data_IF_041270437106
#
_entry.id   IF_041270437106
#
_cell.length_a   1.000
_cell.length_b   1.000
_cell.length_c   1.000
_cell.angle_alpha   90.00
_cell.angle_beta   90.00
_cell.angle_gamma   90.00
#
_symmetry.space_group_name_H-M   'P 1'
#
loop_
_entity.id
_entity.type
_entity.pdbx_description
1 polymer ?
#
# COMPACT_ATOMS: atom_id res chain seq x y z
N UNK A 1 1.63 -6.07 -31.22
CA UNK A 1 1.64 -7.17 -31.14
C UNK A 1 1.40 -7.58 -30.00
N UNK A 2 -0.03 -7.86 -29.58
CA UNK A 2 -0.13 -8.44 -27.98
C UNK A 2 0.08 -9.90 -27.39
N UNK A 3 0.64 -10.23 -27.16
CA UNK A 3 1.39 -11.49 -26.62
C UNK A 3 0.51 -12.14 -25.31
N UNK A 4 -0.43 -12.49 -25.54
CA UNK A 4 -1.12 -13.55 -24.64
C UNK A 4 -0.30 -14.62 -24.00
N UNK A 5 -0.48 -14.61 -22.63
CA UNK A 5 0.15 -15.22 -21.75
C UNK A 5 -1.12 -16.27 -20.93
N UNK A 6 -1.06 -17.08 -21.53
CA UNK A 6 -1.78 -17.97 -21.06
C UNK A 6 -2.04 -18.34 -19.45
N UNK A 7 -3.44 -18.31 -18.72
CA UNK A 7 -3.16 -18.21 -17.16
C UNK A 7 -3.32 -19.58 -17.11
N UNK A 8 -2.29 -19.97 -15.34
CA UNK A 8 -2.30 -20.86 -14.73
C UNK A 8 -3.68 -21.44 -14.41
N UNK A 9 -4.60 -22.56 -15.21
CA UNK A 9 -5.82 -23.08 -14.41
C UNK A 9 -5.74 -23.82 -13.79
N UNK A 10 -5.54 -23.84 -12.26
CA UNK A 10 -6.02 -24.60 -10.92
C UNK A 10 -7.06 -24.86 -10.52
N UNK A 11 -7.60 -25.83 -10.98
CA UNK A 11 -8.99 -26.71 -10.93
C UNK A 11 -8.98 -26.87 -9.33
N UNK A 12 -10.29 -26.13 -8.49
CA UNK A 12 -10.50 -26.60 -7.48
C UNK A 12 -11.89 -26.06 -7.94
N UNK A 13 -12.70 -27.02 -7.52
CA UNK A 13 -13.86 -27.29 -7.40
C UNK A 13 -14.82 -26.44 -6.26
N UNK A 14 -15.06 -25.62 -6.13
CA UNK A 14 -16.95 -25.27 -5.43
C UNK A 14 -16.94 -23.83 -5.64
N UNK A 15 -17.76 -23.70 -6.34
CA UNK A 15 -18.77 -22.00 -6.62
C UNK A 15 -17.97 -21.15 -6.03
N UNK A 16 -18.29 -19.94 -7.05
CA UNK A 16 -17.62 -18.80 -8.02
C UNK A 16 -16.34 -18.39 -7.96
N UNK A 17 -16.10 -18.71 -9.27
CA UNK A 17 -14.78 -17.75 -9.80
C UNK A 17 -14.80 -16.53 -10.05
N UNK A 18 -14.22 -15.55 -9.08
CA UNK A 18 -13.86 -14.50 -9.11
C UNK A 18 -12.70 -14.03 -9.82
N UNK A 19 -12.72 -13.62 -10.95
CA UNK A 19 -11.10 -13.42 -11.66
C UNK A 19 -11.10 -11.68 -11.66
N UNK A 20 -9.56 -11.28 -10.84
CA UNK A 20 -9.68 -10.63 -11.07
C UNK A 20 -7.75 -10.41 -11.42
N UNK A 21 -8.15 -9.43 -12.80
CA UNK A 21 -7.05 -9.75 -13.79
C UNK A 21 -6.30 -8.39 -13.95
N UNK A 22 -5.09 -8.63 -13.50
CA UNK A 22 -4.06 -7.22 -13.73
C UNK A 22 -3.52 -7.67 -14.44
N UNK A 23 -3.74 -6.49 -15.02
CA UNK A 23 -2.78 -6.21 -16.99
C UNK A 23 -1.49 -5.11 -16.74
N UNK A 24 -0.59 -5.86 -16.96
CA UNK A 24 0.79 -5.23 -16.51
C UNK A 24 1.22 -4.81 -18.13
N UNK A 25 1.25 -3.26 -18.54
CA UNK A 25 1.92 -3.09 -19.67
C UNK A 25 3.30 -2.57 -19.51
N UNK A 26 3.91 -3.51 -20.53
CA UNK A 26 5.16 -3.58 -20.29
C UNK A 26 6.08 -2.55 -20.50
N UNK A 27 5.36 -1.73 -21.83
CA UNK A 27 6.37 -1.02 -22.47
C UNK A 27 5.87 0.78 -21.18
N UNK A 28 5.10 1.04 -20.53
CA UNK A 28 4.83 1.94 -19.54
C UNK A 28 4.60 2.37 -18.29
N UNK A 29 5.32 0.80 -17.85
CA UNK A 29 5.28 0.29 -16.21
C UNK A 29 3.65 0.36 -16.06
N UNK A 30 2.60 0.51 -16.48
CA UNK A 30 1.38 0.86 -16.43
C UNK A 30 0.60 -0.65 -15.59
N UNK A 31 0.62 -1.04 -14.37
CA UNK A 31 -0.75 -1.89 -13.38
C UNK A 31 -2.33 -1.29 -14.13
N UNK A 32 -3.06 -1.81 -14.36
CA UNK A 32 -4.49 -1.92 -14.61
C UNK A 32 -5.03 -3.06 -14.29
N UNK A 33 -5.95 -2.60 -13.43
CA UNK A 33 -6.83 -3.82 -12.71
C UNK A 33 -8.32 -3.80 -13.31
N UNK A 34 -8.87 -5.09 -14.03
CA UNK A 34 -9.97 -5.15 -14.48
C UNK A 34 -10.91 -6.58 -13.59
N UNK A 35 -11.51 -6.04 -13.19
CA UNK A 35 -12.67 -7.24 -12.57
C UNK A 35 -13.60 -7.22 -13.74
N UNK A 36 -13.61 -8.66 -13.67
CA UNK A 36 -14.61 -9.39 -14.35
C UNK A 36 -15.11 -10.40 -13.76
N UNK A 37 -16.75 -10.33 -14.08
CA UNK A 37 -17.83 -11.37 -13.23
C UNK A 37 -18.19 -11.45 -11.40
N UNK A 38 -17.62 -9.95 -10.86
CA UNK A 38 -18.64 -9.78 -9.85
C UNK A 38 -19.99 -9.50 -10.27
N UNK A 39 -20.97 -10.00 -9.74
CA UNK A 39 -22.23 -9.29 -9.85
C UNK A 39 -22.09 -8.33 -9.11
N UNK A 40 -22.67 -7.12 -9.99
CA UNK A 40 -23.58 -5.91 -9.38
C UNK A 40 -24.22 -6.08 -7.64
N UNK A 41 -24.64 -6.72 -7.37
CA UNK A 41 -25.17 -7.15 -6.04
C UNK A 41 -24.22 -6.77 -5.30
N UNK A 42 -23.03 -7.68 -5.54
CA UNK A 42 -22.24 -7.76 -4.35
C UNK A 42 -21.05 -7.15 -4.05
N UNK A 43 -21.10 -6.23 -5.46
CA UNK A 43 -20.15 -4.79 -5.50
C UNK A 43 -21.16 -3.66 -4.44
N UNK A 44 -22.61 -4.07 -4.53
CA UNK A 44 -23.30 -2.93 -3.34
C UNK A 44 -23.31 -3.15 -2.21
N UNK A 45 -22.97 -4.75 -1.73
CA UNK A 45 -22.61 -5.18 -0.41
C UNK A 45 -21.46 -5.18 0.06
N UNK A 46 -20.24 -4.77 -0.66
CA UNK A 46 -19.31 -4.30 -0.90
C UNK A 46 -19.22 -3.03 -0.29
N UNK A 47 -19.67 -2.06 -1.14
CA UNK A 47 -20.06 -0.61 -1.00
C UNK A 47 -21.15 -0.37 0.19
N UNK A 48 -21.73 -1.01 0.71
CA UNK A 48 -22.50 -1.15 1.80
C UNK A 48 -21.91 -1.30 3.00
N UNK A 49 -21.18 -2.64 2.95
CA UNK A 49 -19.65 -2.52 4.15
C UNK A 49 -19.50 -1.61 3.92
N UNK A 50 -18.33 -1.04 2.92
CA UNK A 50 -17.49 0.06 3.23
C UNK A 50 -17.94 1.54 3.25
N UNK A 51 -19.52 1.72 3.63
CA UNK A 51 -20.21 2.95 3.56
C UNK A 51 -20.01 3.61 2.08
N UNK A 52 -20.99 3.54 1.55
CA UNK A 52 -21.54 4.85 0.27
C UNK A 52 -20.31 5.66 0.33
N UNK A 53 -19.49 6.47 -0.50
CA UNK A 53 -18.72 7.78 -0.42
C UNK A 53 -19.53 9.06 -0.09
N UNK A 54 -20.23 9.09 0.98
CA UNK A 54 -20.31 10.08 1.34
C UNK A 54 -19.69 11.33 2.15
N UNK A 55 -18.94 12.22 1.51
CA UNK A 55 -18.10 13.27 2.14
C UNK A 55 -17.65 13.09 2.93
N UNK A 56 -16.55 12.27 3.57
CA UNK A 56 -15.86 11.75 4.76
C UNK A 56 -15.14 13.38 5.01
N UNK A 57 -15.98 14.59 5.46
CA UNK A 57 -15.06 15.97 5.72
C UNK A 57 -14.08 15.45 7.01
N UNK A 58 -12.67 15.04 6.07
CA UNK A 58 -11.09 15.03 6.59
C UNK A 58 -11.21 16.68 7.08
N UNK A 59 -12.06 17.32 7.53
CA UNK A 59 -11.43 18.74 7.44
C UNK A 59 -11.70 19.61 8.91
N UNK A 60 -13.05 19.05 9.60
CA UNK A 60 -13.17 19.79 10.68
C UNK A 60 -13.72 18.64 11.82
N UNK A 61 -13.31 18.72 13.15
CA UNK A 61 -14.09 17.59 14.31
C UNK A 61 -15.58 18.00 14.44
N UNK A 62 -16.38 17.31 13.78
CA UNK A 62 -18.14 17.83 13.59
C UNK A 62 -18.31 16.98 14.99
N UNK A 63 -18.59 18.28 15.98
CA UNK A 63 -19.33 18.43 17.06
C UNK A 63 -20.35 17.20 17.38
N UNK A 64 -20.54 16.33 17.93
CA UNK A 64 -21.26 15.71 18.68
C UNK A 64 -21.72 14.04 18.03
N UNK A 65 -21.16 13.92 17.21
CA UNK A 65 -21.05 12.34 16.85
C UNK A 65 -20.32 11.71 15.63
N UNK A 66 -19.41 10.68 16.83
CA UNK A 66 -18.34 9.99 16.33
C UNK A 66 -18.88 8.93 15.42
N UNK A 67 -18.22 9.36 14.17
CA UNK A 67 -18.47 8.19 12.79
C UNK A 67 -17.59 7.67 13.04
N UNK A 68 -17.45 5.86 13.67
CA UNK A 68 -17.04 5.04 13.81
C UNK A 68 -17.22 4.18 13.05
N UNK A 69 -16.87 3.65 11.75
CA UNK A 69 -16.96 2.13 10.94
C UNK A 69 -17.32 0.66 12.00
N UNK A 70 -17.90 -0.09 12.11
CA UNK A 70 -18.08 -0.61 13.30
C UNK A 70 -17.11 -1.76 13.28
N UNK A 71 -15.88 -1.90 12.29
CA UNK A 71 -14.75 -2.90 12.27
C UNK A 71 -13.28 -1.72 12.70
N UNK A 72 -13.71 -0.64 12.56
CA UNK A 72 -12.52 0.63 13.14
C UNK A 72 -12.28 0.20 14.64
N UNK A 73 -13.90 -0.25 15.36
CA UNK A 73 -13.58 -0.29 16.98
C UNK A 73 -13.10 -1.07 17.67
N UNK A 74 -11.86 -2.15 16.48
CA UNK A 74 -11.09 -3.17 17.06
C UNK A 74 -9.48 -2.28 17.24
N UNK A 75 -9.28 -1.80 18.15
CA UNK A 75 -7.75 -1.34 18.51
C UNK A 75 -6.54 -2.65 18.47
N UNK A 76 -6.84 -3.88 18.16
CA UNK A 76 -5.74 -4.72 17.63
C UNK A 76 -4.94 -4.57 16.76
N UNK A 77 -5.31 -3.71 16.15
CA UNK A 77 -4.52 -3.61 14.56
C UNK A 77 -2.88 -2.74 15.19
N UNK A 78 -1.81 -3.50 14.92
CA UNK A 78 -0.88 -2.98 15.56
C UNK A 78 0.36 -3.14 13.90
N UNK A 79 1.12 -1.90 13.78
CA UNK A 79 2.50 -2.07 13.04
C UNK A 79 4.06 -2.16 13.68
N UNK A 80 4.55 -2.65 13.33
CA UNK A 80 5.83 -2.41 14.07
C UNK A 80 6.57 -1.65 13.05
N UNK A 81 6.37 -0.10 13.84
CA UNK A 81 7.44 0.89 13.60
C UNK A 81 8.60 1.49 13.60
N UNK A 82 9.05 1.64 12.83
CA UNK A 82 10.43 2.56 13.30
C UNK A 82 10.22 3.69 13.48
N UNK A 83 9.79 4.84 12.60
CA UNK A 83 9.40 5.75 12.83
C UNK A 83 8.41 6.50 11.96
N UNK A 84 7.90 8.01 11.98
CA UNK A 84 6.99 8.26 11.33
C UNK A 84 7.80 9.93 11.15
N UNK A 85 7.74 10.37 10.27
CA UNK A 85 8.24 11.72 9.98
C UNK A 85 7.52 12.12 8.65
N UNK A 86 7.44 13.73 8.52
CA UNK A 86 6.65 14.29 7.48
C UNK A 86 7.64 15.60 6.84
N UNK A 87 6.96 15.98 5.89
CA UNK A 87 7.70 17.31 4.87
C UNK A 87 8.96 16.65 4.45
N UNK A 88 8.84 15.07 3.79
CA UNK A 88 10.07 14.69 3.18
C UNK A 88 9.58 14.98 2.00
N UNK A 89 10.64 15.29 0.61
CA UNK A 89 10.31 15.93 -0.30
C UNK A 89 11.29 14.54 -1.43
N UNK A 90 11.51 13.41 -1.08
CA UNK A 90 12.69 12.44 -1.79
C UNK A 90 11.74 10.64 -1.31
N UNK A 91 10.73 11.04 -0.42
CA UNK A 91 10.69 9.84 -0.57
C UNK A 91 8.97 9.48 -1.90
N UNK A 92 8.83 10.01 -2.51
CA UNK A 92 7.49 10.37 -3.42
C UNK A 92 7.46 11.41 -3.91
N UNK A 93 6.45 11.96 -4.99
CA UNK A 93 5.92 13.35 -5.51
C UNK A 93 5.41 14.04 -4.57
N UNK A 94 5.76 15.50 -4.41
CA UNK A 94 5.15 16.13 -3.31
C UNK A 94 5.69 16.12 -2.39
N UNK A 95 5.31 16.84 -0.92
CA UNK A 95 5.42 16.81 0.39
C UNK A 95 4.97 15.85 1.31
N UNK A 96 5.68 15.09 1.62
CA UNK A 96 4.89 13.87 2.35
C UNK A 96 5.19 13.55 3.95
N UNK A 97 4.06 12.84 4.36
CA UNK A 97 4.37 11.86 5.29
C UNK A 97 4.83 10.84 5.56
N UNK A 98 5.63 10.55 6.29
CA UNK A 98 6.36 8.62 5.81
C UNK A 98 6.40 8.14 6.83
N UNK A 99 5.79 6.94 7.08
CA UNK A 99 5.63 5.70 7.47
C UNK A 99 6.20 4.81 7.37
N UNK A 100 7.63 4.75 8.41
CA UNK A 100 8.77 3.99 8.27
C UNK A 100 8.70 2.49 8.82
N UNK A 101 8.62 1.64 7.91
CA UNK A 101 7.89 0.36 8.99
C UNK A 101 9.29 -0.69 9.71
N UNK A 102 9.26 -1.38 10.65
CA UNK A 102 10.17 -2.69 10.86
C UNK A 102 10.25 -3.89 11.06
N UNK A 103 11.06 -4.19 10.93
CA UNK A 103 10.89 -6.10 10.04
C UNK A 103 10.90 -5.84 8.65
N UNK A 104 11.93 -6.82 8.45
CA UNK A 104 12.64 -7.08 7.04
C UNK A 104 12.94 -8.88 6.31
N UNK A 105 12.30 -9.08 5.45
CA UNK A 105 12.38 -10.52 5.41
C UNK A 105 13.51 -10.52 4.38
N UNK A 106 13.77 -9.36 3.69
CA UNK A 106 14.63 -9.14 2.32
C UNK A 106 16.07 -8.81 2.13
N UNK A 107 16.06 -7.83 3.37
CA UNK A 107 17.47 -7.74 4.11
C UNK A 107 18.72 -7.76 2.89
N UNK A 108 18.16 -6.68 2.06
CA UNK A 108 18.61 -6.28 0.54
C UNK A 108 20.79 -5.86 1.16
N UNK A 109 21.73 -6.31 0.52
CA UNK A 109 23.07 -6.01 0.87
C UNK A 109 23.27 -4.57 0.58
N UNK A 110 24.03 -4.04 1.67
CA UNK A 110 23.95 -2.40 1.20
C UNK A 110 22.77 -1.77 2.13
N UNK A 111 21.96 -2.39 2.13
CA UNK A 111 20.46 -1.24 2.84
C UNK A 111 21.00 -0.12 3.44
N UNK A 112 20.33 0.86 3.01
CA UNK A 112 20.25 2.23 3.54
C UNK A 112 19.97 2.63 5.04
N UNK A 113 18.51 1.72 5.28
CA UNK A 113 18.54 1.47 6.69
C UNK A 113 18.31 0.15 7.36
N UNK A 114 19.66 -0.48 7.59
CA UNK A 114 19.64 -1.90 7.63
C UNK A 114 18.89 -2.13 9.47
N UNK A 115 18.88 -1.00 10.50
CA UNK A 115 18.03 -1.14 11.80
C UNK A 115 16.76 -1.49 10.95
N UNK A 116 16.43 -1.60 10.38
CA UNK A 116 14.73 -2.06 9.94
C UNK A 116 14.70 -3.50 9.92
N UNK A 117 15.48 -3.82 9.30
CA UNK A 117 15.71 -5.03 9.34
C UNK A 117 14.73 -6.09 10.65
N UNK A 118 15.53 -5.81 11.53
CA UNK A 118 14.75 -6.18 12.99
C UNK A 118 13.76 -5.73 13.35
N UNK A 119 12.80 -6.71 13.28
CA UNK A 119 11.01 -5.49 13.63
C UNK A 119 10.92 -5.16 15.29
N UNK A 120 12.13 -5.92 15.86
CA UNK A 120 12.26 -5.36 17.17
C UNK A 120 13.05 -3.96 17.88
N UNK A 121 13.72 -3.25 16.44
CA UNK A 121 14.24 -2.14 16.59
C UNK A 121 13.11 -1.02 16.31
N UNK A 122 11.82 -1.43 16.06
CA UNK A 122 10.45 -0.77 16.07
C UNK A 122 10.00 -0.82 17.33
N UNK A 123 8.81 0.09 17.55
CA UNK A 123 7.54 -0.26 17.78
C UNK A 123 6.59 -1.28 17.66
N UNK A 124 5.81 -1.44 18.79
CA UNK A 124 4.24 -1.84 18.11
C UNK A 124 3.51 -0.43 18.51
N UNK A 125 2.73 0.16 17.29
CA UNK A 125 1.93 1.10 18.01
C UNK A 125 0.46 0.60 16.67
N UNK A 126 -0.59 1.50 17.34
CA UNK A 126 -1.85 1.32 16.54
C UNK A 126 -1.77 1.84 15.74
N UNK A 127 -2.79 1.22 14.75
CA UNK A 127 -2.90 2.09 13.57
C UNK A 127 -3.94 3.17 13.55
N UNK A 128 -4.74 3.44 14.16
CA UNK A 128 -5.50 4.45 14.84
C UNK A 128 -4.93 5.61 14.71
N UNK A 129 -3.13 5.27 16.08
CA UNK A 129 -2.60 6.50 15.90
C UNK A 129 -1.84 7.38 15.29
N UNK A 130 -1.45 6.04 14.11
CA UNK A 130 -0.47 6.64 13.22
C UNK A 130 -1.23 7.66 12.24
N UNK A 131 -2.87 6.81 11.91
CA UNK A 131 -3.79 7.91 11.09
C UNK A 131 -3.99 8.93 11.62
N UNK A 132 -4.31 8.88 12.70
CA UNK A 132 -4.51 10.09 13.46
C UNK A 132 -3.69 10.85 13.57
N UNK A 133 -2.18 10.75 13.41
CA UNK A 133 -0.91 11.53 13.52
C UNK A 133 -0.56 12.04 12.05
N UNK A 134 -0.96 11.32 10.94
CA UNK A 134 -1.06 11.31 9.49
C UNK A 134 -1.91 12.86 9.36
N UNK A 135 -3.05 12.66 9.69
CA UNK A 135 -4.52 13.45 9.58
C UNK A 135 -4.16 14.55 10.09
N UNK A 136 -3.39 14.64 11.48
CA UNK A 136 -3.17 16.07 12.04
C UNK A 136 -2.05 16.93 11.05
N UNK A 137 -1.69 15.86 10.05
CA UNK A 137 -0.32 17.24 9.25
C UNK A 137 -1.28 17.39 7.80
N UNK A 138 -1.97 16.92 7.30
CA UNK A 138 -3.01 16.98 5.93
C UNK A 138 -2.47 18.15 5.38
N UNK A 139 -2.67 19.20 5.64
CA UNK A 139 -2.66 20.46 5.24
C UNK A 139 -1.13 20.89 5.21
N UNK A 140 -0.31 20.24 5.85
CA UNK A 140 1.22 20.46 5.88
C UNK A 140 1.93 19.55 4.44
N UNK A 141 1.17 18.30 3.75
CA UNK A 141 1.82 17.46 3.23
C UNK A 141 0.56 16.72 2.07
N UNK A 142 1.07 16.59 0.86
CA UNK A 142 0.10 15.55 -0.19
C UNK A 142 0.28 14.78 -0.36
N UNK A 143 0.42 13.69 0.42
CA UNK A 143 0.40 12.48 0.26
C UNK A 143 1.32 11.74 2.02
N UNK A 144 1.02 10.64 1.65
CA UNK A 144 1.85 9.19 2.32
C UNK A 144 2.41 8.99 1.74
N UNK A 145 3.85 8.06 2.35
CA UNK A 145 4.81 7.37 1.79
C UNK A 145 4.72 6.26 2.87
N UNK A 146 4.88 4.84 2.37
CA UNK A 146 5.09 3.82 3.31
C UNK A 146 6.41 3.27 2.69
N UNK A 147 7.11 2.85 3.91
CA UNK A 147 8.51 2.47 3.74
C UNK A 147 9.13 1.81 4.62
N UNK A 148 10.47 1.75 4.63
CA UNK A 148 11.49 1.30 5.67
C UNK A 148 11.90 0.01 5.94
N UNK A 149 11.75 -1.12 6.88
CA UNK A 149 11.43 -2.43 6.41
C UNK A 149 10.97 -2.65 5.22
N UNK A 150 10.21 -3.97 5.48
CA UNK A 150 9.03 -4.49 4.28
C UNK A 150 7.87 -4.33 4.67
N UNK A 151 6.76 -3.38 4.23
CA UNK A 151 5.92 -3.34 4.51
C UNK A 151 4.70 -4.33 3.94
N UNK A 152 5.16 -5.26 2.76
CA UNK A 152 4.14 -6.55 2.60
C UNK A 152 4.14 -7.41 3.92
N UNK A 153 5.88 -7.67 4.58
CA UNK A 153 5.54 -8.38 5.81
C UNK A 153 4.75 -8.37 6.83
N UNK A 154 4.21 -7.31 6.62
CA UNK A 154 3.14 -6.69 7.20
C UNK A 154 1.49 -6.17 7.04
N UNK A 155 1.32 -6.99 5.80
CA UNK A 155 0.49 -6.92 4.66
C UNK A 155 -1.01 -6.53 5.39
N UNK A 156 -1.94 -7.00 6.22
CA UNK A 156 -2.89 -7.20 7.25
C UNK A 156 -2.75 -5.09 7.75
N UNK A 157 -2.06 -4.71 8.32
CA UNK A 157 -1.97 -3.76 8.92
C UNK A 157 -1.55 -2.39 8.29
N UNK A 158 -0.78 -2.87 7.14
CA UNK A 158 -0.65 -1.87 6.10
C UNK A 158 -1.82 -1.84 5.35
N UNK A 159 -2.74 -2.72 5.06
CA UNK A 159 -3.86 -3.06 4.01
C UNK A 159 -4.89 -1.59 5.25
N UNK A 160 -4.90 -2.04 6.60
CA UNK A 160 -5.98 -1.29 7.17
C UNK A 160 -5.55 0.50 7.23
N UNK A 161 -4.12 0.57 7.47
CA UNK A 161 -3.36 1.80 6.97
C UNK A 161 -4.33 2.37 5.93
N UNK A 162 -3.72 1.64 4.53
CA UNK A 162 -3.99 2.36 3.30
C UNK A 162 -5.31 2.56 2.95
N UNK A 163 -6.55 1.65 3.46
CA UNK A 163 -8.03 1.86 3.49
C UNK A 163 -8.12 3.03 4.07
N UNK A 164 -7.73 3.03 5.21
CA UNK A 164 -8.03 4.51 6.05
C UNK A 164 -7.80 5.88 5.42
N UNK A 165 -6.15 5.87 4.83
CA UNK A 165 -5.93 6.78 3.92
C UNK A 165 -6.41 7.22 3.28
N UNK A 166 -6.59 6.29 2.62
CA UNK A 166 -7.53 6.44 1.31
C UNK A 166 -8.89 7.12 1.07
N UNK A 167 -10.03 6.43 2.36
CA UNK A 167 -11.19 7.14 2.56
C UNK A 167 -10.86 8.53 2.77
N UNK A 168 -10.13 9.27 3.13
CA UNK A 168 -9.52 10.22 3.28
C UNK A 168 -9.09 11.11 2.29
N UNK A 169 -8.80 10.56 1.07
CA UNK A 169 -8.28 10.89 -0.40
C UNK A 169 -6.65 11.25 -0.31
N UNK A 170 -5.93 10.47 0.35
CA UNK A 170 -4.40 10.69 0.24
C UNK A 170 -4.10 9.99 -0.61
N UNK A 171 -3.15 10.62 -1.13
CA UNK A 171 -1.65 10.27 -2.38
C UNK A 171 -1.11 8.44 -1.56
N UNK A 172 -1.16 8.00 -1.33
CA UNK A 172 -0.34 7.11 -0.86
C UNK A 172 0.60 6.37 -2.38
N UNK A 173 2.08 6.26 -1.69
CA UNK A 173 3.20 5.72 -2.33
C UNK A 173 3.67 4.40 -1.50
N UNK A 174 3.80 3.14 -1.95
CA UNK A 174 4.50 2.47 -1.29
C UNK A 174 5.53 2.07 -1.87
N UNK A 175 6.78 1.32 -0.83
CA UNK A 175 7.89 0.75 -1.42
C UNK A 175 8.25 -0.64 -1.14
N UNK A 176 8.49 -1.65 -2.07
CA UNK A 176 8.83 -2.59 -1.44
C UNK A 176 10.02 -3.58 -2.49
N UNK A 177 10.51 -4.55 -1.59
CA UNK A 177 11.50 -4.84 -2.10
C UNK A 177 11.35 -6.08 -2.72
N UNK A 178 10.18 -6.68 -2.83
CA UNK A 178 9.47 -7.59 -4.00
C UNK A 178 9.44 -7.16 -5.01
N UNK A 179 9.02 -7.81 -5.89
CA UNK A 179 8.63 -7.15 -7.23
C UNK A 179 7.12 -7.42 -7.42
N UNK A 180 6.38 -6.83 -8.23
CA UNK A 180 4.97 -6.95 -8.16
C UNK A 180 4.27 -8.36 -8.42
N UNK A 181 5.11 -8.96 -9.57
CA UNK A 181 4.72 -10.26 -9.95
C UNK A 181 4.95 -11.22 -8.21
N UNK A 182 5.85 -11.07 -7.91
CA UNK A 182 6.08 -11.56 -6.77
C UNK A 182 4.95 -11.47 -5.70
N UNK A 183 4.50 -10.30 -5.32
CA UNK A 183 3.72 -9.93 -4.68
C UNK A 183 2.00 -10.73 -5.02
N UNK A 184 1.89 -10.05 -6.45
CA UNK A 184 0.63 -11.05 -6.61
C UNK A 184 0.73 -12.42 -6.98
N UNK A 185 1.83 -13.12 -6.98
CA UNK A 185 1.83 -14.84 -6.80
C UNK A 185 1.38 -15.10 -5.96
N UNK A 186 1.46 -14.36 -4.72
CA UNK A 186 1.35 -14.59 -3.07
C UNK A 186 -0.32 -15.19 -2.93
N UNK A 187 -1.14 -14.66 -3.48
CA UNK A 187 -2.64 -14.86 -3.57
C UNK A 187 -3.14 -14.16 -2.34
N UNK A 188 -2.30 -13.83 -1.96
CA UNK A 188 -2.98 -12.98 -0.35
C UNK A 188 -4.11 -11.80 -0.54
N UNK A 189 -5.41 -11.78 0.59
CA UNK A 189 -6.04 -10.75 0.21
C UNK A 189 -5.28 -9.57 0.18
N UNK A 190 -4.64 -9.60 1.58
CA UNK A 190 -4.47 -7.70 2.16
C UNK A 190 -3.20 -7.37 1.28
N UNK A 191 -2.51 -8.12 0.66
CA UNK A 191 -1.59 -7.99 -0.37
C UNK A 191 -2.47 -7.02 -1.50
N UNK A 192 -3.68 -7.88 -2.31
CA UNK A 192 -4.24 -7.60 -3.18
C UNK A 192 -5.38 -5.81 -2.79
N UNK A 193 -5.43 -6.14 -1.76
CA UNK A 193 -6.28 -4.83 -1.17
C UNK A 193 -5.15 -3.93 -1.01
N UNK A 194 -3.75 -3.56 -0.30
CA UNK A 194 -2.47 -3.04 -1.17
C UNK A 194 -2.86 -2.40 -2.07
N UNK A 195 -2.74 -3.22 -3.33
CA UNK A 195 -2.16 -3.01 -4.25
C UNK A 195 -3.21 -2.41 -5.22
N UNK A 196 -4.63 -2.25 -5.05
CA UNK A 196 -5.52 -1.71 -5.42
C UNK A 196 -6.20 -0.30 -5.41
N UNK A 197 -5.43 0.15 -4.14
CA UNK A 197 -5.83 1.09 -3.34
C UNK A 197 -4.29 1.80 -2.84
N UNK A 198 -2.92 1.99 -3.59
CA UNK A 198 -2.30 2.78 -3.56
C UNK A 198 -1.76 3.77 -5.29
N UNK A 199 -1.67 4.75 -5.21
CA UNK A 199 -1.50 5.49 -6.45
C UNK A 199 0.00 5.05 -6.83
N UNK A 200 0.54 4.59 -6.15
CA UNK A 200 2.06 4.43 -6.70
C UNK A 200 3.14 3.44 -6.05
N UNK A 201 3.13 2.18 -6.95
CA UNK A 201 4.26 1.30 -6.18
C UNK A 201 5.94 1.15 -6.61
N UNK A 202 6.83 1.68 -5.65
CA UNK A 202 8.06 1.16 -6.13
C UNK A 202 8.97 0.17 -5.87
N UNK A 203 8.67 -0.63 -6.88
CA UNK A 203 9.19 -2.14 -6.56
C UNK A 203 10.40 -2.44 -6.87
N UNK A 204 10.73 -3.56 -6.23
CA UNK A 204 12.24 -4.56 -6.41
C UNK A 204 13.28 -4.21 -5.47
N UNK A 205 13.87 -5.19 -5.17
CA UNK A 205 15.39 -5.32 -3.91
C UNK A 205 16.20 -3.95 -4.56
N UNK A 206 16.37 -3.17 -3.49
CA UNK A 206 17.56 -2.46 -3.61
C UNK A 206 19.13 -3.36 -3.94
N UNK A 207 19.63 -2.23 -4.78
CA UNK A 207 20.98 -3.11 -5.07
C UNK A 207 21.94 -2.01 -5.09
N UNK A 208 22.83 -1.81 -3.86
CA UNK A 208 24.03 -1.32 -3.59
C UNK A 208 24.62 -1.11 -5.08
N UNK A 209 24.86 -1.54 -6.01
CA UNK A 209 25.63 -1.28 -7.20
C UNK A 209 25.22 -0.59 -7.95
N UNK A 210 23.70 -0.63 -8.09
CA UNK A 210 22.78 0.42 -8.82
C UNK A 210 22.29 1.80 -8.70
N UNK A 211 23.20 2.11 -7.84
CA UNK A 211 22.75 3.73 -6.82
C UNK A 211 23.02 4.41 -8.20
N UNK A 212 23.74 4.42 -9.09
CA UNK A 212 24.03 5.51 -10.01
C UNK A 212 23.09 5.44 -11.27
N UNK A 213 21.92 6.69 -11.51
CA UNK A 213 21.31 6.77 -12.70
C UNK A 213 19.93 6.06 -12.05
N UNK A 214 19.74 5.57 -10.71
CA UNK A 214 18.47 5.59 -10.03
C UNK A 214 16.98 6.12 -10.37
N UNK A 215 17.34 7.04 -11.21
CA UNK A 215 16.23 7.86 -10.99
C UNK A 215 15.37 8.53 -9.70
N UNK A 216 14.22 8.93 -9.93
CA UNK A 216 13.49 9.76 -8.89
C UNK A 216 13.31 8.79 -8.16
N UNK A 217 12.74 9.13 -6.73
CA UNK A 217 12.18 8.54 -5.91
C UNK A 217 12.54 6.62 -5.77
N UNK A 218 13.51 6.35 -6.73
CA UNK A 218 14.64 5.05 -6.28
C UNK A 218 15.76 4.80 -5.71
N UNK A 219 16.09 3.51 -4.93
CA UNK A 219 17.11 4.05 -4.20
C UNK A 219 18.56 3.39 -5.51
N UNK A 220 17.96 2.63 -6.47
CA UNK A 220 18.95 1.82 -7.23
C UNK A 220 18.00 1.66 -8.59
N UNK A 221 18.56 1.67 -9.71
CA UNK A 221 17.95 1.86 -11.16
C UNK A 221 17.21 0.60 -11.55
N UNK A 222 17.33 -0.39 -10.44
CA UNK A 222 16.64 -2.04 -11.08
C UNK A 222 15.88 -1.15 -10.47
N UNK A 223 14.79 -0.96 -9.45
CA UNK A 223 13.45 -0.85 -9.19
C UNK A 223 12.80 -0.04 -10.04
N UNK A 224 11.62 -0.12 -10.28
CA UNK A 224 10.53 0.20 -11.22
C UNK A 224 9.62 1.37 -10.23
N UNK A 225 8.87 1.99 -10.86
CA UNK A 225 8.39 3.22 -10.35
C UNK A 225 7.02 2.60 -11.03
N UNK A 226 5.64 2.04 -10.97
CA UNK A 226 4.21 1.19 -11.11
C UNK A 226 3.17 2.20 -10.78
N UNK A 227 2.77 3.08 -11.27
CA UNK A 227 1.33 4.44 -11.43
C UNK A 227 0.29 3.83 -11.60
N UNK A 228 -0.54 3.27 -10.77
CA UNK A 228 -2.39 3.42 -11.20
C UNK A 228 -2.67 4.39 -12.06
N UNK A 229 -3.04 3.98 -12.82
CA UNK A 229 -4.37 5.15 -13.86
C UNK A 229 -5.65 4.97 -13.63
#
# INVERSE_FOLDING_TARGET
RVFHHAGVKTDFKTKMKKEITFILEHDNGKLTTEVSGIPTDLLIDLRDDLGTSQNLNCGKPIEGKSWEPSYLKDDRHYIWLHRIYHHSVVDGPGRRSVVQVAGCSIRCPGCYVPETHNRHNGRQVSISSIFEEIVSKRHENDGVTILGGEPFDQSSSVAELVLRLKSCNFHIVVYTGYTSEKLIAKSDFDIRCILSHIDTLIDGPFDSSLIFEAGEYRGSSNQRLLQQR
#
